data_IF_205026406904
#
_entry.id   IF_205026406904
#
_cell.length_a   1.000
_cell.length_b   1.000
_cell.length_c   1.000
_cell.angle_alpha   90.00
_cell.angle_beta   90.00
_cell.angle_gamma   90.00
#
_symmetry.space_group_name_H-M   'P 1'
#
loop_
_entity.id
_entity.type
_entity.pdbx_description
1 polymer ?
#
# COMPACT_ATOMS: atom_id res chain seq x y z
N UNK A 1 19.20 -15.23 5.89
CA UNK A 1 17.76 -15.50 5.06
C UNK A 1 19.42 -15.66 3.54
N UNK A 2 19.19 -17.41 2.88
CA UNK A 2 19.78 -17.42 1.33
C UNK A 2 19.09 -16.66 0.27
N UNK A 3 20.04 -16.60 -0.52
CA UNK A 3 19.29 -15.79 -1.74
C UNK A 3 18.87 -17.47 -2.33
N UNK A 4 19.21 -18.24 -2.69
CA UNK A 4 18.16 -19.43 -2.84
C UNK A 4 17.25 -19.71 -2.22
N UNK A 5 17.22 -19.34 -0.90
CA UNK A 5 15.59 -19.17 -0.02
C UNK A 5 14.39 -18.40 -0.87
N UNK A 6 15.27 -16.99 -1.25
CA UNK A 6 14.68 -15.72 -1.69
C UNK A 6 14.35 -16.14 -3.20
N UNK A 7 14.79 -16.86 -4.11
CA UNK A 7 14.93 -17.61 -5.53
C UNK A 7 13.43 -18.18 -5.46
N UNK A 8 13.69 -19.05 -4.61
CA UNK A 8 12.25 -20.15 -4.70
C UNK A 8 11.08 -19.80 -4.46
N UNK A 9 11.14 -18.68 -3.25
CA UNK A 9 10.10 -17.92 -3.09
C UNK A 9 9.71 -16.83 -4.10
N UNK A 10 9.99 -15.93 -4.59
CA UNK A 10 10.12 -15.74 -6.21
C UNK A 10 9.39 -16.19 -7.18
N UNK A 11 9.56 -17.66 -7.53
CA UNK A 11 9.29 -18.59 -8.44
C UNK A 11 7.72 -18.90 -8.24
N UNK A 12 7.76 -19.23 -6.56
CA UNK A 12 6.20 -19.68 -6.17
C UNK A 12 5.12 -18.56 -6.19
N UNK A 13 5.46 -17.32 -5.64
CA UNK A 13 4.76 -16.08 -5.93
C UNK A 13 4.36 -15.79 -7.57
N UNK A 14 5.58 -16.01 -8.34
CA UNK A 14 5.04 -16.07 -9.74
C UNK A 14 3.87 -16.41 -10.14
N UNK A 15 4.03 -18.00 -9.79
CA UNK A 15 3.28 -19.26 -10.04
C UNK A 15 1.95 -18.62 -9.58
N UNK A 16 1.33 -18.74 -7.86
CA UNK A 16 0.19 -17.76 -7.37
C UNK A 16 -0.21 -17.09 -8.07
N UNK A 17 0.57 -15.98 -8.43
CA UNK A 17 -0.13 -14.19 -8.76
C UNK A 17 -0.66 -15.30 -10.59
N UNK A 18 0.01 -15.89 -11.34
CA UNK A 18 -0.28 -16.20 -12.29
C UNK A 18 -2.27 -17.20 -12.28
N UNK A 19 -1.75 -18.22 -11.48
CA UNK A 19 -3.22 -18.96 -10.88
C UNK A 19 -4.30 -17.88 -10.49
N UNK A 20 -4.07 -16.95 -9.80
CA UNK A 20 -4.82 -15.71 -9.14
C UNK A 20 -5.34 -15.28 -10.33
N UNK A 21 -5.05 -14.37 -11.16
CA UNK A 21 -5.34 -14.06 -12.51
C UNK A 21 -5.64 -15.14 -13.31
N UNK A 22 -5.26 -16.18 -13.40
CA UNK A 22 -6.24 -16.94 -14.36
C UNK A 22 -7.78 -17.13 -13.63
N UNK A 23 -8.07 -17.67 -12.55
CA UNK A 23 -9.19 -17.26 -11.65
C UNK A 23 -9.79 -16.20 -11.91
N UNK A 24 -9.37 -14.44 -11.81
CA UNK A 24 -9.89 -13.55 -12.30
C UNK A 24 -10.93 -13.71 -13.76
N UNK A 25 -9.80 -14.15 -14.70
CA UNK A 25 -10.35 -13.94 -15.98
C UNK A 25 -11.27 -14.70 -16.26
N UNK A 26 -11.24 -16.51 -15.94
CA UNK A 26 -12.65 -17.39 -16.28
C UNK A 26 -13.55 -17.40 -15.29
N UNK A 27 -13.40 -17.17 -13.94
CA UNK A 27 -14.59 -17.03 -12.92
C UNK A 27 -15.17 -15.48 -12.82
N UNK A 28 -14.30 -14.72 -13.13
CA UNK A 28 -14.79 -12.82 -13.52
C UNK A 28 -14.65 -12.61 -11.56
N UNK A 29 -14.70 -11.30 -11.35
CA UNK A 29 -14.51 -10.56 -10.22
C UNK A 29 -14.21 -11.47 -9.10
N UNK A 30 -13.75 -12.01 -8.02
CA UNK A 30 -13.65 -11.57 -6.74
C UNK A 30 -12.60 -10.98 -5.93
N UNK A 31 -13.68 -10.50 -5.35
CA UNK A 31 -13.00 -9.09 -4.15
C UNK A 31 -11.91 -9.63 -3.91
N UNK A 32 -11.92 -11.01 -2.96
CA UNK A 32 -10.86 -11.60 -2.36
C UNK A 32 -9.49 -11.73 -2.72
N UNK A 33 -9.79 -12.72 -3.84
CA UNK A 33 -8.66 -12.79 -4.83
C UNK A 33 -7.87 -12.16 -5.24
N UNK A 34 -8.75 -10.37 -5.72
CA UNK A 34 -7.96 -9.27 -6.22
C UNK A 34 -6.76 -9.08 -5.02
N UNK A 35 -7.22 -8.68 -3.76
CA UNK A 35 -6.75 -8.15 -2.56
C UNK A 35 -5.55 -9.53 -2.52
N UNK A 36 -5.65 -10.95 -2.46
CA UNK A 36 -4.88 -11.71 -2.65
C UNK A 36 -3.48 -11.30 -3.61
N UNK A 37 -4.14 -10.91 -4.63
CA UNK A 37 -3.27 -11.17 -6.18
C UNK A 37 -2.38 -9.65 -6.14
N UNK A 38 -3.32 -8.63 -5.60
CA UNK A 38 -2.30 -7.48 -5.26
C UNK A 38 -0.91 -7.49 -4.35
N UNK A 39 -1.39 -8.13 -2.96
CA UNK A 39 -0.51 -8.39 -1.96
C UNK A 39 0.94 -9.20 -2.31
N UNK A 40 0.46 -10.64 -2.89
CA UNK A 40 1.07 -11.41 -3.52
C UNK A 40 2.12 -10.25 -5.11
N UNK A 41 1.52 -9.93 -5.61
CA UNK A 41 2.64 -8.32 -6.57
C UNK A 41 3.18 -7.86 -6.03
N UNK A 42 2.91 -6.84 -4.70
CA UNK A 42 4.04 -6.37 -3.81
C UNK A 42 4.98 -7.26 -3.31
N UNK A 43 4.68 -8.18 -2.66
CA UNK A 43 5.70 -9.44 -2.42
C UNK A 43 6.68 -9.11 -3.34
N UNK A 44 5.74 -9.61 -4.44
CA UNK A 44 7.56 -10.21 -5.50
C UNK A 44 7.68 -9.38 -5.82
N UNK A 45 7.69 -8.22 -6.13
CA UNK A 45 8.13 -6.18 -6.12
C UNK A 45 9.61 -6.65 -5.65
N UNK A 46 8.75 -6.22 -3.68
CA UNK A 46 9.62 -6.46 -3.12
C UNK A 46 10.93 -7.65 -3.04
N UNK A 47 10.46 -8.45 -2.95
CA UNK A 47 11.26 -9.60 -3.42
C UNK A 47 12.27 -9.75 -4.44
N UNK A 48 11.97 -8.96 -5.83
CA UNK A 48 12.62 -8.70 -6.50
C UNK A 48 13.72 -7.27 -6.69
N UNK A 49 13.81 -6.63 -5.97
CA UNK A 49 14.29 -5.50 -5.41
C UNK A 49 14.93 -6.07 -4.65
N UNK A 50 15.04 -6.96 -3.20
CA UNK A 50 15.84 -7.23 -2.69
C UNK A 50 16.80 -8.29 -3.13
N UNK A 51 16.98 -8.97 -4.22
CA UNK A 51 17.40 -10.32 -4.52
C UNK A 51 18.89 -9.58 -5.73
N UNK A 52 18.11 -8.26 -6.59
CA UNK A 52 18.88 -7.97 -7.63
C UNK A 52 18.54 -6.58 -7.70
N UNK A 53 18.25 -5.85 -6.81
CA UNK A 53 18.01 -4.36 -7.12
C UNK A 53 17.20 -4.23 -8.24
N UNK A 54 15.88 -5.22 -8.82
CA UNK A 54 15.74 -4.62 -9.74
C UNK A 54 14.79 -3.67 -9.60
N UNK A 55 14.91 -2.53 -9.81
CA UNK A 55 13.92 -1.30 -9.49
C UNK A 55 12.39 -1.52 -10.61
N UNK A 56 12.60 -2.38 -12.08
CA UNK A 56 11.68 -2.51 -13.07
C UNK A 56 10.54 -3.33 -12.34
N UNK A 57 10.96 -4.47 -12.21
CA UNK A 57 10.67 -5.27 -11.47
C UNK A 57 9.73 -4.82 -10.22
N UNK A 58 10.39 -4.24 -9.31
CA UNK A 58 9.54 -3.66 -8.12
C UNK A 58 7.96 -2.75 -8.22
N UNK A 59 8.89 -1.81 -9.29
CA UNK A 59 7.55 -0.96 -9.98
C UNK A 59 6.47 -1.51 -10.72
N UNK A 60 6.58 -2.26 -11.68
CA UNK A 60 5.69 -3.09 -12.20
C UNK A 60 4.39 -3.59 -11.48
N UNK A 61 5.41 -4.31 -10.80
CA UNK A 61 4.42 -5.61 -9.63
C UNK A 61 3.64 -4.61 -9.02
N UNK A 62 3.85 -3.45 -8.10
CA UNK A 62 3.58 -2.40 -7.67
C UNK A 62 2.40 -2.05 -8.36
N UNK A 63 2.69 -1.58 -9.58
CA UNK A 63 2.14 -1.04 -10.35
C UNK A 63 0.83 -1.83 -11.03
N UNK A 64 0.76 -3.16 -10.69
CA UNK A 64 -0.23 -4.00 -11.14
C UNK A 64 -0.96 -4.06 -10.50
N UNK A 65 -0.17 -4.39 -8.94
CA UNK A 65 -1.91 -4.17 -7.42
C UNK A 65 -2.47 -3.18 -7.90
N UNK A 66 -1.96 -1.85 -7.67
CA UNK A 66 -2.65 -0.73 -7.86
C UNK A 66 -3.79 -0.42 -9.39
N UNK A 67 -3.39 -0.90 -10.02
CA UNK A 67 -4.37 -0.99 -11.30
C UNK A 67 -5.30 -2.38 -11.28
N UNK A 68 -5.15 -3.64 -10.87
CA UNK A 68 -6.22 -4.74 -10.91
C UNK A 68 -7.15 -4.13 -9.49
N UNK A 69 -6.55 -3.69 -8.48
CA UNK A 69 -7.11 -2.64 -7.42
C UNK A 69 -8.69 -1.78 -8.20
N UNK A 70 -8.15 -0.83 -8.98
CA UNK A 70 -8.62 -0.05 -9.83
C UNK A 70 -10.01 -0.70 -10.42
N UNK A 71 -9.51 -2.10 -11.33
CA UNK A 71 -10.38 -2.63 -11.91
C UNK A 71 -11.75 -3.23 -11.31
N UNK A 72 -10.99 -3.90 -10.20
CA UNK A 72 -11.91 -4.21 -8.48
C UNK A 72 -13.33 -3.11 -8.75
N UNK A 73 -12.83 -2.41 -7.89
CA UNK A 73 -13.51 -0.85 -8.09
C UNK A 73 -14.73 -0.77 -9.06
N UNK A 74 -13.75 -0.71 -10.22
CA UNK A 74 -14.80 -0.54 -11.74
C UNK A 74 -16.08 -1.46 -11.57
N UNK A 75 -15.50 -3.23 -11.68
CA UNK A 75 -16.04 -3.89 -11.30
C UNK A 75 -17.54 -3.38 -10.29
N UNK A 76 -17.13 -2.90 -9.21
CA UNK A 76 -18.53 -2.75 -8.26
C UNK A 76 -19.98 -2.65 -8.25
N UNK A 77 -20.23 -1.44 -9.70
CA UNK A 77 -21.53 -1.70 -10.04
C UNK A 77 -22.28 -2.67 -10.88
N UNK A 78 -21.34 -3.13 -11.73
CA UNK A 78 -21.84 -4.29 -12.43
C UNK A 78 -22.10 -5.20 -11.74
N UNK A 79 -21.88 -5.69 -10.62
CA UNK A 79 -21.27 -7.51 -9.66
C UNK A 79 -22.04 -6.69 -8.50
N UNK A 80 -23.15 -6.46 -7.82
CA UNK A 80 -23.21 -6.11 -6.80
C UNK A 80 -23.17 -7.71 -5.64
N UNK A 81 -22.60 -8.83 -6.49
CA UNK A 81 -22.53 -10.00 -5.58
C UNK A 81 -21.14 -9.94 -4.71
N UNK A 82 -20.67 -9.14 -5.05
CA UNK A 82 -19.45 -8.57 -4.33
C UNK A 82 -19.15 -8.72 -3.50
N UNK A 83 -18.49 -9.20 -2.22
CA UNK A 83 -18.19 -9.21 -0.94
C UNK A 83 -18.00 -7.70 -0.61
N UNK A 84 -19.11 -6.98 0.26
CA UNK A 84 -18.76 -5.68 0.62
C UNK A 84 -17.53 -5.43 1.96
N UNK A 85 -17.56 -6.33 2.18
CA UNK A 85 -16.11 -6.80 3.68
C UNK A 85 -14.73 -6.22 2.81
N UNK A 86 -14.62 -6.74 1.36
CA UNK A 86 -13.38 -6.70 0.43
C UNK A 86 -13.21 -5.44 0.06
N UNK A 87 -14.40 -4.52 0.16
CA UNK A 87 -14.60 -3.09 -0.95
C UNK A 87 -14.85 -2.18 0.64
N UNK A 88 -14.27 -2.47 1.62
CA UNK A 88 -14.29 -1.67 3.06
C UNK A 88 -12.98 -0.90 2.78
N UNK A 89 -13.00 0.64 2.89
CA UNK A 89 -11.74 1.18 2.45
C UNK A 89 -10.34 1.32 3.08
N UNK A 90 -10.40 0.71 4.58
CA UNK A 90 -8.90 0.13 5.16
C UNK A 90 -8.92 -1.38 4.53
N UNK A 91 -9.50 -1.93 3.35
CA UNK A 91 -9.06 -2.79 2.34
C UNK A 91 -7.83 -2.18 1.12
N UNK A 92 -7.88 -0.87 0.78
CA UNK A 92 -7.33 0.05 0.31
C UNK A 92 -5.61 -0.18 -0.33
N UNK A 93 -5.06 -0.91 0.56
CA UNK A 93 -3.29 -1.19 0.61
C UNK A 93 -2.90 -1.07 -0.71
N UNK A 94 -3.54 -1.69 -1.57
CA UNK A 94 -3.24 -1.02 -3.37
C UNK A 94 -2.95 0.95 -3.58
N UNK A 95 -4.23 0.78 -2.81
CA UNK A 95 -3.72 3.30 -3.08
C UNK A 95 -2.51 3.44 -2.44
N UNK A 96 -1.83 2.46 -1.25
CA UNK A 96 -0.43 2.98 -1.26
C UNK A 96 0.68 2.79 -2.16
N UNK A 97 0.38 1.45 -3.08
CA UNK A 97 1.19 0.92 -3.82
C UNK A 97 1.83 2.19 -4.95
N UNK A 98 0.00 2.66 -5.59
CA UNK A 98 0.18 3.68 -6.48
C UNK A 98 0.38 4.94 -5.85
N UNK A 99 0.56 5.14 -4.74
CA UNK A 99 1.17 6.28 -3.84
C UNK A 99 2.68 6.48 -3.93
N UNK A 100 3.51 5.02 -3.45
CA UNK A 100 4.72 4.49 -3.37
C UNK A 100 5.75 4.89 -4.47
N UNK A 101 4.98 4.69 -5.89
CA UNK A 101 5.35 5.01 -7.11
C UNK A 101 4.78 6.25 -7.88
N UNK A 102 4.40 7.57 -6.62
CA UNK A 102 4.64 8.62 -7.38
C UNK A 102 3.21 8.71 -8.45
N UNK A 103 2.72 7.67 -8.85
CA UNK A 103 1.39 7.64 -9.82
C UNK A 103 -0.01 8.45 -9.42
N UNK A 104 0.15 9.40 -9.64
CA UNK A 104 -1.21 9.97 -9.28
C UNK A 104 -2.09 10.28 -9.89
N UNK A 105 -2.07 10.00 -10.99
CA UNK A 105 -3.77 9.64 -11.99
C UNK A 105 -4.28 8.28 -11.43
N UNK A 106 -3.36 7.40 -11.18
CA UNK A 106 -3.60 6.07 -10.74
C UNK A 106 -4.33 6.22 -9.46
N UNK A 107 -3.45 6.91 -8.36
CA UNK A 107 -3.80 7.28 -6.82
C UNK A 107 -5.81 7.83 -7.28
N UNK A 108 -5.41 9.00 -7.96
CA UNK A 108 -6.99 9.28 -7.76
C UNK A 108 -8.05 8.98 -8.63
N UNK A 109 -7.71 8.34 -9.24
CA UNK A 109 -9.08 7.27 -9.93
C UNK A 109 -9.26 6.17 -8.78
N UNK A 110 -8.17 5.66 -8.19
CA UNK A 110 -8.55 4.53 -7.22
C UNK A 110 -9.44 5.36 -5.78
N UNK A 111 -9.20 6.44 -5.36
CA UNK A 111 -9.60 7.22 -4.82
C UNK A 111 -11.30 7.58 -4.90
N UNK A 112 -11.34 8.18 -5.77
CA UNK A 112 -12.76 8.33 -6.84
C UNK A 112 -14.06 7.94 -6.54
N UNK A 113 -13.25 6.34 -6.89
CA UNK A 113 -14.24 5.05 -7.09
C UNK A 113 -14.24 4.41 -5.28
N UNK A 114 -13.41 4.79 -4.18
CA UNK A 114 -13.32 4.48 -2.89
C UNK A 114 -14.25 5.37 -1.93
N UNK A 115 -15.04 5.77 -2.60
CA UNK A 115 -16.16 6.75 -2.08
C UNK A 115 -17.20 5.78 -1.56
N UNK A 116 -16.88 5.42 -0.14
CA UNK A 116 -17.71 4.96 0.87
C UNK A 116 -17.74 5.07 2.22
N UNK A 117 -19.24 4.78 3.23
CA UNK A 117 -19.09 5.26 4.23
C UNK A 117 -18.09 3.63 4.83
N UNK A 118 -17.83 5.16 6.28
CA UNK A 118 -17.42 3.66 7.61
C UNK A 118 -18.32 2.53 7.77
N UNK A 119 -17.79 1.55 7.90
CA UNK A 119 -18.70 0.08 7.82
C UNK A 119 -18.26 -0.40 9.27
N UNK A 120 -19.03 -0.07 10.82
CA UNK A 120 -18.15 -0.35 11.73
C UNK A 120 -18.55 -1.58 12.27
N UNK A 121 -18.93 -2.72 11.40
CA UNK A 121 -19.06 -4.14 11.61
C UNK A 121 -17.98 -4.92 10.69
N UNK A 122 -17.14 -4.51 9.74
CA UNK A 122 -16.00 -4.87 8.62
C UNK A 122 -15.23 -4.18 8.94
N UNK A 123 -14.77 -2.79 8.85
CA UNK A 123 -13.67 -2.50 9.53
C UNK A 123 -13.52 -1.47 10.72
N UNK A 124 -12.02 -1.23 11.60
CA UNK A 124 -12.05 -0.35 12.37
C UNK A 124 -11.81 1.04 11.97
N UNK A 125 -12.30 2.15 12.82
CA UNK A 125 -12.49 3.33 12.38
C UNK A 125 -11.29 3.82 12.29
N UNK A 126 -10.66 3.29 13.24
CA UNK A 126 -8.94 4.15 12.81
C UNK A 126 -8.50 4.00 11.27
N UNK A 127 -8.19 2.57 10.75
CA UNK A 127 -7.89 1.78 9.40
C UNK A 127 -9.11 2.84 8.45
N UNK A 128 -9.89 3.25 8.71
CA UNK A 128 -11.11 3.87 7.53
C UNK A 128 -10.56 5.26 7.45
N UNK A 129 -10.56 6.00 8.63
CA UNK A 129 -10.15 7.53 8.86
C UNK A 129 -8.69 7.60 7.78
N UNK A 130 -8.14 6.35 8.12
CA UNK A 130 -6.27 6.42 7.56
C UNK A 130 -6.40 6.77 5.72
N UNK A 131 -7.10 5.31 5.62
CA UNK A 131 -7.39 5.57 4.20
C UNK A 131 -8.23 6.82 3.56
N UNK A 132 -9.42 7.35 4.22
CA UNK A 132 -9.99 8.24 3.72
C UNK A 132 -9.37 9.81 3.55
N UNK A 133 -8.39 9.90 5.12
CA UNK A 133 -7.29 11.01 4.86
C UNK A 133 -6.67 10.86 3.82
N UNK A 134 -6.11 10.00 3.56
CA UNK A 134 -4.89 9.72 2.43
C UNK A 134 -5.49 9.76 0.79
N UNK A 135 -6.67 9.14 0.47
CA UNK A 135 -7.62 9.01 -0.70
C UNK A 135 -7.85 10.48 -1.10
N UNK A 136 -8.48 10.88 0.01
CA UNK A 136 -9.08 12.32 -0.04
C UNK A 136 -8.22 13.58 -0.47
N UNK A 137 -8.25 14.20 0.99
CA UNK A 137 -7.96 15.75 1.25
C UNK A 137 -5.79 15.81 1.04
N UNK A 138 -5.69 14.72 1.59
CA UNK A 138 -3.80 14.48 1.22
C UNK A 138 -3.02 14.47 -0.08
N UNK A 139 -4.04 13.69 -0.89
CA UNK A 139 -3.64 13.65 -2.58
C UNK A 139 -3.93 14.73 -3.39
N UNK A 140 -5.52 15.35 -2.93
CA UNK A 140 -5.42 16.62 -3.46
C UNK A 140 -4.70 18.07 -2.81
N UNK A 141 -4.00 17.36 -1.75
CA UNK A 141 -3.30 18.73 -1.03
C UNK A 141 -4.56 19.78 -0.75
N UNK A 142 -5.74 19.09 0.03
CA UNK A 142 -6.37 20.49 0.36
C UNK A 142 -6.50 20.11 1.89
N UNK A 143 -5.87 20.92 3.18
CA UNK A 143 -6.22 20.50 4.45
C UNK A 143 -7.56 20.50 4.78
N UNK A 144 -7.88 19.41 5.83
CA UNK A 144 -9.05 18.99 6.26
C UNK A 144 -9.36 18.74 7.55
N UNK A 145 -9.36 19.72 8.21
CA UNK A 145 -9.18 19.38 9.75
C UNK A 145 -10.97 19.05 10.21
N UNK A 146 -11.42 19.07 9.60
CA UNK A 146 -12.42 18.10 10.07
C UNK A 146 -12.38 16.55 9.92
N UNK A 147 -12.28 16.42 8.87
CA UNK A 147 -11.46 15.01 8.89
C UNK A 147 -10.44 14.62 9.50
N UNK A 148 -9.08 15.36 9.81
CA UNK A 148 -8.34 15.09 10.67
C UNK A 148 -8.89 14.68 12.18
N UNK A 149 -9.72 16.01 12.77
CA UNK A 149 -10.31 15.97 13.88
C UNK A 149 -11.34 14.82 14.42
N UNK A 150 -11.72 14.53 13.30
CA UNK A 150 -12.34 13.09 13.23
C UNK A 150 -11.70 12.08 13.44
N UNK A 151 -10.60 11.42 12.29
CA UNK A 151 -9.55 10.69 12.90
C UNK A 151 -9.07 10.86 14.23
N UNK A 152 -8.37 11.89 14.88
CA UNK A 152 -8.18 12.14 16.38
C UNK A 152 -9.23 11.52 17.34
N UNK A 153 -10.57 11.71 17.14
CA UNK A 153 -11.52 10.95 18.36
C UNK A 153 -11.61 9.93 18.19
N UNK A 154 -11.27 9.44 17.23
CA UNK A 154 -11.55 7.33 17.11
C UNK A 154 -10.36 6.64 18.02
N UNK A 155 -8.96 7.44 18.06
CA UNK A 155 -7.87 7.02 18.70
C UNK A 155 -7.93 6.51 20.01
N UNK A 156 -7.52 5.35 20.29
CA UNK A 156 -7.07 5.19 21.87
C UNK A 156 -6.11 5.57 22.62
N UNK A 157 -5.71 5.91 21.82
CA UNK A 157 -4.20 6.38 22.01
C UNK A 157 -3.30 7.14 21.10
N UNK A 158 -1.90 7.40 21.42
CA UNK A 158 -0.92 7.92 19.89
C UNK A 158 -1.44 6.93 18.88
N UNK A 159 -1.18 7.68 17.65
CA UNK A 159 -0.87 7.16 16.24
C UNK A 159 -0.27 7.41 15.75
N UNK A 160 1.28 7.13 15.37
CA UNK A 160 1.81 7.69 14.48
C UNK A 160 1.59 7.83 12.97
N UNK A 161 0.36 6.86 11.97
CA UNK A 161 -0.16 6.92 11.15
C UNK A 161 -0.81 8.70 11.30
N UNK A 162 -1.59 8.70 12.30
CA UNK A 162 -1.96 10.08 12.43
C UNK A 162 -1.27 11.15 12.47
N UNK A 163 0.10 10.90 13.54
CA UNK A 163 0.81 12.25 13.58
C UNK A 163 1.53 12.42 12.06
N UNK A 164 1.67 11.57 11.31
CA UNK A 164 2.43 11.99 9.95
C UNK A 164 1.32 12.23 9.14
N UNK A 165 -0.26 12.27 9.01
CA UNK A 165 -0.86 12.89 8.21
C UNK A 165 -1.22 14.27 8.67
N UNK A 166 -1.12 14.05 10.31
CA UNK A 166 -1.17 15.41 10.71
C UNK A 166 -0.12 16.53 10.25
N UNK A 167 1.06 16.10 10.11
CA UNK A 167 2.33 17.04 9.92
C UNK A 167 2.09 17.14 8.76
N UNK A 168 1.99 16.27 7.40
CA UNK A 168 1.60 16.66 5.44
C UNK A 168 0.78 17.75 5.96
N UNK A 169 -0.58 17.93 6.39
CA UNK A 169 -1.62 19.03 6.38
C UNK A 169 -0.70 20.06 6.96
N UNK A 170 -0.55 19.94 7.94
CA UNK A 170 0.48 21.50 8.42
C UNK A 170 2.07 21.67 7.97
N UNK A 171 2.47 21.08 7.02
CA UNK A 171 3.79 21.22 6.49
C UNK A 171 4.75 21.47 7.34
N UNK A 172 4.59 20.77 8.26
CA UNK A 172 5.44 20.49 9.32
C UNK A 172 6.56 19.24 9.63
N UNK A 173 7.83 19.96 8.43
CA UNK A 173 8.86 18.64 8.08
C UNK A 173 9.18 17.68 9.10
N UNK A 174 9.72 18.85 10.54
CA UNK A 174 10.26 17.82 11.84
C UNK A 174 9.26 16.80 12.20
N UNK A 175 7.79 17.47 12.63
CA UNK A 175 7.44 16.54 13.12
C UNK A 175 6.77 15.23 11.99
N UNK A 176 6.65 15.58 10.67
CA UNK A 176 6.22 14.33 10.13
C UNK A 176 7.38 13.38 9.90
N UNK A 177 9.18 13.68 9.80
CA UNK A 177 10.07 12.86 10.03
C UNK A 177 10.05 12.12 11.06
N UNK A 178 9.87 12.71 12.07
CA UNK A 178 9.84 12.17 14.00
C UNK A 178 8.37 11.48 13.86
N UNK A 179 7.08 11.16 13.20
CA UNK A 179 6.04 10.67 13.27
C UNK A 179 6.56 9.34 12.19
N UNK A 180 6.98 9.30 11.37
CA UNK A 180 7.86 8.26 9.89
C UNK A 180 8.57 7.45 11.12
N UNK A 181 9.54 8.19 11.42
CA UNK A 181 10.51 7.43 12.57
C UNK A 181 10.07 6.06 13.43
N UNK A 182 8.67 6.83 14.06
CA UNK A 182 7.91 6.23 14.96
C UNK A 182 7.58 5.03 14.35
N UNK A 183 6.72 5.02 13.27
CA UNK A 183 5.92 3.86 12.20
C UNK A 183 7.26 3.35 11.74
N UNK A 184 7.85 3.82 11.53
CA UNK A 184 8.72 2.56 11.25
C UNK A 184 9.79 1.62 12.29
N UNK A 185 9.69 2.13 13.41
CA UNK A 185 10.16 1.36 14.38
C UNK A 185 9.08 0.29 14.94
N UNK A 186 7.56 1.04 14.73
CA UNK A 186 6.78 -0.19 15.41
C UNK A 186 6.51 -0.57 14.30
N UNK A 187 6.38 -0.79 12.79
CA UNK A 187 6.79 -1.71 11.73
C UNK A 187 7.69 -2.68 12.14
N UNK A 188 8.92 -2.83 12.89
CA UNK A 188 10.28 -3.64 13.14
C UNK A 188 9.34 -4.35 14.16
N UNK A 189 8.99 -3.53 14.98
CA UNK A 189 8.45 -4.44 16.44
C UNK A 189 7.63 -5.34 16.47
N UNK A 190 6.68 -4.78 15.31
CA UNK A 190 5.56 -6.03 14.82
C UNK A 190 5.90 -6.94 14.00
N UNK A 191 6.92 -6.98 13.17
CA UNK A 191 7.43 -8.00 12.48
C UNK A 191 7.99 -9.05 13.31
N UNK A 192 8.76 -8.38 14.26
CA UNK A 192 9.65 -9.19 15.32
C UNK A 192 8.23 -10.13 16.32
N UNK A 193 7.53 -9.18 16.49
CA UNK A 193 6.43 -9.89 17.28
C UNK A 193 5.86 -10.99 16.69
N UNK A 194 5.13 -10.99 15.46
CA UNK A 194 4.43 -11.85 14.85
C UNK A 194 5.39 -13.30 14.54
N UNK A 195 6.58 -12.56 14.53
CA UNK A 195 7.84 -13.74 14.05
C UNK A 195 8.36 -14.79 15.70
N UNK A 196 8.01 -14.30 16.23
CA UNK A 196 8.10 -14.61 17.57
C UNK A 196 6.82 -16.00 18.10
N UNK A 197 5.50 -15.13 17.17
CA UNK A 197 4.37 -15.94 17.59
C UNK A 197 4.02 -17.37 16.46
N UNK A 198 5.37 -17.54 15.75
CA UNK A 198 5.03 -18.03 14.16
C UNK A 198 3.63 -17.54 13.94
N UNK A 199 2.87 -16.16 13.95
CA UNK A 199 2.18 -15.55 12.60
C UNK A 199 2.44 -14.97 11.25
N UNK A 200 3.63 -14.80 11.41
CA UNK A 200 4.00 -14.35 9.94
C UNK A 200 3.67 -15.36 8.68
N UNK A 201 3.09 -14.52 7.37
CA UNK A 201 2.62 -14.91 6.15
C UNK A 201 4.62 -15.52 5.77
N UNK A 202 4.70 -16.72 5.12
CA UNK A 202 6.05 -16.94 4.56
C UNK A 202 6.66 -15.82 3.65
N UNK A 203 6.06 -15.93 2.64
CA UNK A 203 6.08 -14.77 1.82
C UNK A 203 6.52 -13.37 1.83
N UNK A 204 5.45 -12.45 2.98
CA UNK A 204 5.73 -11.59 3.54
C UNK A 204 7.00 -11.03 4.42
N UNK A 205 7.53 -12.40 4.97
CA UNK A 205 8.24 -13.01 6.06
C UNK A 205 9.72 -12.19 5.48
N UNK A 206 9.61 -12.81 4.13
CA UNK A 206 10.72 -13.20 3.20
C UNK A 206 10.91 -11.26 2.32
N UNK A 207 9.76 -10.92 2.07
CA UNK A 207 10.11 -9.82 1.11
C UNK A 207 9.51 -8.60 1.88
N UNK A 208 7.96 -8.37 1.40
CA UNK A 208 7.65 -7.12 1.94
C UNK A 208 8.36 -6.82 3.91
N UNK A 209 8.24 -7.73 4.21
CA UNK A 209 8.97 -7.07 5.65
C UNK A 209 10.08 -6.40 5.96
N UNK A 210 10.99 -6.54 4.52
CA UNK A 210 12.15 -5.71 4.69
C UNK A 210 11.74 -4.54 3.77
N UNK A 211 10.97 -4.14 2.94
CA UNK A 211 10.67 -3.17 2.24
C UNK A 211 8.94 -2.79 3.06
N UNK A 212 9.46 -1.22 3.08
CA UNK A 212 7.99 -0.06 4.28
C UNK A 212 7.74 0.28 3.32
N UNK A 213 6.70 -0.26 2.14
CA UNK A 213 6.00 0.31 1.11
C UNK A 213 5.12 1.60 1.51
N UNK A 214 4.29 1.66 2.73
CA UNK A 214 3.80 2.63 3.36
C UNK A 214 4.46 3.36 3.61
N UNK A 215 5.76 3.18 4.26
CA UNK A 215 6.27 4.92 4.65
C UNK A 215 7.53 5.60 3.21
N UNK A 216 7.25 4.42 1.88
CA UNK A 216 7.71 5.01 0.76
C UNK A 216 5.87 5.55 0.25
N UNK A 217 5.40 5.58 0.32
CA UNK A 217 3.60 6.42 -0.06
C UNK A 217 3.87 7.40 1.11
N UNK A 218 3.87 7.60 2.03
CA UNK A 218 4.08 8.70 2.90
C UNK A 218 5.20 9.58 2.14
N UNK A 219 6.41 8.96 2.29
CA UNK A 219 7.81 9.87 1.63
C UNK A 219 7.29 10.35 0.51
N UNK A 220 6.69 9.75 -0.91
CA UNK A 220 6.43 10.35 -1.85
C UNK A 220 4.62 11.94 -1.38
N UNK A 221 3.99 11.27 -0.24
CA UNK A 221 2.96 12.80 0.07
C UNK A 221 3.86 13.63 0.08
N UNK A 222 4.86 13.43 1.44
CA UNK A 222 5.51 14.66 2.03
C UNK A 222 6.31 15.44 0.70
N UNK A 223 6.53 14.88 -0.41
CA UNK A 223 7.52 15.25 -1.45
C UNK A 223 6.20 16.04 -2.28
N UNK A 224 5.07 15.78 -2.50
CA UNK A 224 3.94 16.48 -3.05
C UNK A 224 3.67 17.69 -2.16
N UNK A 225 4.02 17.15 -0.68
CA UNK A 225 3.32 18.75 0.05
C UNK A 225 4.56 19.57 0.54
N UNK A 226 5.34 19.32 -0.02
CA UNK A 226 6.92 19.96 -0.23
C UNK A 226 7.90 19.74 1.14
N UNK A 227 7.42 19.26 1.17
CA UNK A 227 8.50 18.47 2.74
C UNK A 227 10.01 17.79 1.95
N UNK A 228 11.10 18.13 1.94
CA UNK A 228 12.31 17.48 1.38
C UNK A 228 12.68 16.30 1.96
N UNK A 229 13.09 15.17 0.95
CA UNK A 229 13.18 14.34 1.23
C UNK A 229 14.85 13.83 2.15
N UNK A 230 14.73 13.02 3.22
CA UNK A 230 16.03 12.26 3.72
C UNK A 230 16.85 11.77 3.02
N UNK A 231 17.90 11.54 3.31
CA UNK A 231 18.95 10.98 2.67
C UNK A 231 19.30 9.09 2.96
N UNK A 232 18.75 9.05 4.14
CA UNK A 232 18.65 7.66 4.60
C UNK A 232 16.98 7.39 5.87
N UNK A 233 16.63 6.27 4.77
CA UNK A 233 15.13 5.76 5.83
C UNK A 233 15.59 4.64 5.33
N UNK A 234 15.20 3.79 6.77
CA UNK A 234 15.28 2.19 7.58
C UNK A 234 13.70 1.85 6.58
N UNK A 235 14.06 0.67 5.82
CA UNK A 235 13.36 -0.37 5.58
C UNK A 235 12.24 0.44 3.79
N UNK A 236 13.20 1.52 3.61
CA UNK A 236 12.98 2.08 2.00
C UNK A 236 14.49 2.66 1.33
N UNK A 237 14.68 1.53 0.67
CA UNK A 237 15.69 1.43 -0.05
C UNK A 237 15.99 2.70 -1.17
N UNK A 238 17.06 3.72 -1.20
CA UNK A 238 17.14 4.62 -2.30
C UNK A 238 16.26 3.89 -4.01
N UNK A 239 17.12 2.92 -4.59
CA UNK A 239 16.32 1.95 -5.32
C UNK A 239 15.05 2.32 -5.66
N UNK A 240 13.81 1.59 -4.72
CA UNK A 240 12.49 2.07 -4.65
C UNK A 240 11.83 3.77 -4.24
N UNK A 241 12.84 4.40 -4.53
CA UNK A 241 12.76 5.93 -5.41
C UNK A 241 13.00 6.18 -6.47
N UNK A 242 13.58 5.73 -7.59
CA UNK A 242 14.30 5.47 -8.68
C UNK A 242 12.70 5.07 -9.72
N UNK A 243 12.57 6.24 -10.99
CA UNK A 243 11.39 5.63 -11.95
C UNK A 243 11.55 4.59 -12.98
N UNK A 244 10.79 4.20 -13.13
CA UNK A 244 11.25 2.98 -14.09
C UNK A 244 11.68 3.37 -15.47
N UNK A 245 12.61 2.11 -15.74
CA UNK A 245 13.38 2.74 -17.30
C UNK A 245 12.42 2.22 -18.26
N UNK A 246 11.28 1.69 -18.41
CA UNK A 246 10.10 1.43 -19.12
C UNK A 246 9.12 1.99 -18.40
N UNK A 247 8.26 2.84 -20.07
CA UNK A 247 7.00 2.63 -19.53
C UNK A 247 6.13 1.93 -19.02
N UNK A 248 5.14 2.01 -17.99
CA UNK A 248 3.95 1.08 -17.77
C UNK A 248 3.45 0.24 -18.65
N UNK A 249 2.55 -0.70 -18.64
CA UNK A 249 1.89 -1.52 -19.87
C UNK A 249 0.20 -0.57 -19.62
N UNK A 250 -0.46 -0.80 -20.84
CA UNK A 250 -1.61 0.53 -20.57
C UNK A 250 -2.22 -0.67 -20.34
N UNK A 251 -2.39 -2.11 -20.25
CA UNK A 251 -3.89 -3.19 -20.42
C UNK A 251 -2.76 -3.49 -19.17
N UNK A 252 -3.89 -4.21 -18.02
CA UNK A 252 -4.02 -5.31 -17.19
C UNK A 252 -4.20 -6.65 -18.13
N UNK A 253 -3.35 -7.86 -17.58
CA UNK A 253 -3.03 -8.64 -17.95
C UNK A 253 -4.63 -9.55 -17.79
N UNK A 254 -5.84 -9.27 -17.54
CA UNK A 254 -6.96 -9.82 -17.37
C UNK A 254 -7.52 -9.96 -18.73
#
# INVERSE_FOLDING_TARGET
MGMLELDITLENLEEELQDGLERLREDGPDAATVLDVCARSRQLGCGLLLIDLDVDGFQHSLFQSARLYEWLLDQRAAHPRLDTYYLCKSRAQPLLDALALNQLPLARSISAKLDTPWAPKMEPEEDFRYFDLLSGPLLERQPDEARLASFERCLEGSSARFDALAALMRQDADAFWHALSVLTREWEEGIEADRRQDALDAYFARTEASIFVEGLALVRLAGLWGIPARPRLPFMPSEAFQAPSEPFPEQLGL
#
